data_IF_345637325601
#
_entry.id   IF_345637325601
#
_cell.length_a   1.000
_cell.length_b   1.000
_cell.length_c   1.000
_cell.angle_alpha   90.00
_cell.angle_beta   90.00
_cell.angle_gamma   90.00
#
_symmetry.space_group_name_H-M   'P 1'
#
loop_
_entity.id
_entity.type
_entity.pdbx_description
1 polymer ?
#
# COMPACT_ATOMS: atom_id res chain seq x y z
N UNK A 1 76.78 -62.79 -72.29
CA UNK A 1 75.76 -62.28 -71.34
C UNK A 1 75.37 -60.75 -71.74
N UNK A 2 74.03 -60.57 -72.99
CA UNK A 2 74.22 -59.57 -73.31
C UNK A 2 73.37 -58.33 -71.91
N UNK A 3 73.78 -57.25 -72.20
CA UNK A 3 73.12 -56.25 -71.16
C UNK A 3 72.15 -55.82 -72.15
N UNK A 4 70.65 -55.97 -71.39
CA UNK A 4 69.85 -55.22 -72.20
C UNK A 4 69.26 -53.65 -71.72
N UNK A 5 69.88 -53.06 -72.30
CA UNK A 5 69.02 -51.75 -72.01
C UNK A 5 68.06 -51.34 -72.04
N UNK A 6 67.39 -51.27 -71.06
CA UNK A 6 65.95 -50.90 -70.98
C UNK A 6 65.08 -49.71 -70.85
N UNK A 7 64.59 -48.54 -71.48
CA UNK A 7 64.84 -47.84 -71.07
C UNK A 7 63.93 -47.46 -69.50
N UNK A 8 64.39 -46.90 -68.52
CA UNK A 8 64.22 -46.83 -66.70
C UNK A 8 62.92 -45.86 -67.09
N UNK A 9 61.80 -46.32 -66.49
CA UNK A 9 60.59 -45.95 -66.13
C UNK A 9 61.15 -44.44 -65.47
N UNK A 10 60.83 -42.89 -66.03
CA UNK A 10 60.78 -41.47 -65.48
C UNK A 10 60.25 -41.87 -64.13
N UNK A 11 59.02 -42.34 -64.24
CA UNK A 11 58.38 -42.28 -62.72
C UNK A 11 59.41 -43.13 -61.40
N UNK A 12 60.04 -44.27 -62.22
CA UNK A 12 60.52 -44.95 -61.43
C UNK A 12 62.19 -43.81 -60.93
N UNK A 13 62.66 -43.32 -61.47
CA UNK A 13 63.97 -42.78 -61.32
C UNK A 13 63.61 -41.72 -60.84
N UNK A 14 62.52 -40.53 -60.95
CA UNK A 14 62.26 -40.33 -59.66
C UNK A 14 61.92 -40.13 -58.33
N UNK A 15 61.19 -41.62 -58.23
CA UNK A 15 60.74 -42.24 -56.66
C UNK A 15 62.03 -42.53 -56.13
N UNK A 16 62.96 -43.14 -57.04
CA UNK A 16 64.25 -43.71 -56.65
C UNK A 16 64.87 -42.30 -56.10
N UNK A 17 65.12 -41.27 -57.06
CA UNK A 17 65.77 -40.04 -56.38
C UNK A 17 65.14 -39.28 -55.16
N UNK A 18 63.92 -39.06 -55.18
CA UNK A 18 62.95 -38.31 -54.00
C UNK A 18 64.01 -39.78 -52.70
N UNK A 19 63.43 -41.13 -52.87
CA UNK A 19 64.32 -41.73 -51.92
C UNK A 19 65.53 -41.17 -51.27
N UNK A 20 66.59 -41.37 -52.25
CA UNK A 20 67.93 -40.61 -52.01
C UNK A 20 68.09 -39.50 -51.18
N UNK A 21 67.39 -38.53 -52.01
CA UNK A 21 67.08 -37.41 -51.47
C UNK A 21 66.63 -37.20 -49.81
N UNK A 22 65.44 -38.04 -49.47
CA UNK A 22 64.96 -37.97 -48.17
C UNK A 22 66.19 -39.09 -47.18
N UNK A 23 66.65 -40.29 -47.64
CA UNK A 23 67.95 -40.77 -46.97
C UNK A 23 69.16 -39.68 -47.02
N UNK A 24 69.54 -38.79 -48.12
CA UNK A 24 70.32 -37.86 -47.57
C UNK A 24 70.29 -37.16 -46.88
N UNK A 25 69.24 -36.42 -46.73
CA UNK A 25 68.79 -35.54 -45.47
C UNK A 25 68.49 -35.88 -44.18
N UNK A 26 68.27 -37.31 -44.24
CA UNK A 26 68.44 -38.39 -42.83
C UNK A 26 69.21 -38.45 -42.28
N UNK A 27 70.07 -38.98 -42.73
CA UNK A 27 71.67 -39.35 -42.94
C UNK A 27 72.46 -38.12 -41.99
N UNK A 28 72.13 -36.67 -42.72
CA UNK A 28 72.49 -35.49 -42.17
C UNK A 28 72.33 -35.29 -40.85
N UNK A 29 70.61 -35.93 -40.16
CA UNK A 29 70.66 -35.35 -39.04
C UNK A 29 70.68 -36.53 -37.91
N UNK A 30 70.90 -37.85 -38.81
CA UNK A 30 71.15 -38.75 -38.08
C UNK A 30 72.67 -38.80 -37.63
N UNK A 31 73.69 -38.57 -38.55
CA UNK A 31 75.05 -38.98 -37.89
C UNK A 31 75.91 -37.32 -37.35
N UNK A 32 74.76 -36.40 -37.14
CA UNK A 32 75.06 -35.33 -36.02
C UNK A 32 74.85 -35.39 -34.67
N UNK A 33 75.73 -35.85 -34.18
CA UNK A 33 75.50 -35.96 -32.26
C UNK A 33 75.04 -34.83 -31.69
N UNK A 34 74.93 -33.61 -32.14
CA UNK A 34 74.37 -32.72 -31.59
C UNK A 34 73.09 -33.03 -31.72
N UNK A 35 72.38 -32.67 -33.11
CA UNK A 35 71.17 -32.79 -33.22
C UNK A 35 70.54 -34.01 -32.55
N UNK A 36 71.47 -35.30 -32.92
CA UNK A 36 70.35 -36.23 -31.88
C UNK A 36 70.15 -36.65 -30.45
N UNK A 37 70.96 -35.32 -29.97
CA UNK A 37 70.78 -34.91 -28.33
C UNK A 37 69.87 -33.89 -28.02
N UNK A 38 70.11 -32.57 -28.99
CA UNK A 38 69.31 -31.66 -28.61
C UNK A 38 68.60 -31.12 -29.91
N UNK A 39 67.83 -31.86 -30.58
CA UNK A 39 67.22 -31.04 -32.31
C UNK A 39 66.18 -30.55 -31.74
N UNK A 40 66.02 -28.82 -31.74
CA UNK A 40 64.78 -28.00 -31.37
C UNK A 40 64.29 -27.25 -32.64
N UNK A 41 63.19 -27.08 -32.94
CA UNK A 41 63.04 -25.82 -33.87
C UNK A 41 63.10 -24.77 -33.61
N UNK A 42 63.52 -23.81 -32.90
CA UNK A 42 63.77 -22.71 -32.38
C UNK A 42 62.57 -21.70 -33.31
N UNK A 43 62.45 -22.01 -34.46
CA UNK A 43 61.48 -20.70 -35.46
C UNK A 43 60.15 -21.36 -34.91
N UNK A 44 60.43 -22.45 -35.31
CA UNK A 44 58.62 -23.06 -34.89
C UNK A 44 57.75 -23.29 -33.37
N UNK A 45 58.91 -22.91 -32.10
CA UNK A 45 58.55 -22.75 -31.22
C UNK A 45 58.59 -21.16 -30.45
N UNK A 46 59.09 -20.41 -31.32
CA UNK A 46 59.53 -18.54 -31.47
C UNK A 46 57.84 -18.64 -32.34
N UNK A 47 57.50 -19.18 -33.31
CA UNK A 47 56.06 -18.91 -33.75
C UNK A 47 55.02 -19.22 -33.14
N UNK A 48 55.07 -20.45 -32.21
CA UNK A 48 54.10 -21.18 -31.29
C UNK A 48 53.62 -19.85 -29.86
N UNK A 49 55.15 -19.56 -29.35
CA UNK A 49 55.21 -18.09 -27.74
C UNK A 49 54.27 -17.10 -29.00
N UNK A 50 54.64 -16.56 -30.23
CA UNK A 50 53.82 -15.31 -30.38
C UNK A 50 52.37 -15.49 -30.44
N UNK A 51 51.96 -16.79 -30.85
CA UNK A 51 50.55 -16.95 -31.37
C UNK A 51 49.59 -17.51 -30.08
N UNK A 52 50.68 -18.02 -28.79
CA UNK A 52 50.03 -17.99 -27.72
C UNK A 52 49.87 -16.56 -27.15
N UNK A 53 50.93 -15.72 -27.11
CA UNK A 53 50.87 -14.23 -26.81
C UNK A 53 49.49 -13.58 -27.03
N UNK A 54 49.79 -13.84 -28.80
CA UNK A 54 48.47 -13.31 -29.31
C UNK A 54 46.94 -13.56 -28.89
N UNK A 55 46.57 -14.85 -28.48
CA UNK A 55 45.40 -15.42 -27.86
C UNK A 55 45.30 -14.82 -26.85
N UNK A 56 46.21 -15.26 -25.71
CA UNK A 56 45.85 -14.20 -24.40
C UNK A 56 45.61 -12.81 -24.49
N UNK A 57 46.59 -12.07 -25.21
CA UNK A 57 46.22 -10.64 -25.45
C UNK A 57 44.84 -10.18 -26.20
N UNK A 58 44.17 -11.38 -27.17
CA UNK A 58 42.94 -10.89 -27.68
C UNK A 58 41.93 -11.18 -26.64
N UNK A 59 42.20 -12.53 -25.35
CA UNK A 59 41.22 -12.56 -24.56
C UNK A 59 40.80 -11.57 -23.42
N UNK A 60 42.30 -10.97 -23.29
CA UNK A 60 42.46 -10.05 -22.46
C UNK A 60 41.83 -8.78 -22.81
N UNK A 61 41.81 -8.58 -23.72
CA UNK A 61 40.95 -7.01 -24.43
C UNK A 61 39.46 -7.88 -24.40
N UNK A 62 39.13 -9.36 -24.76
CA UNK A 62 37.45 -9.61 -24.56
C UNK A 62 37.33 -8.90 -23.02
N UNK A 63 38.24 -10.05 -22.02
CA UNK A 63 37.43 -9.43 -21.09
C UNK A 63 37.39 -8.26 -20.22
N UNK A 64 38.73 -7.49 -20.44
CA UNK A 64 38.36 -5.86 -19.91
C UNK A 64 37.00 -5.03 -20.77
N UNK A 65 36.96 -5.45 -22.18
CA UNK A 65 35.31 -5.34 -22.87
C UNK A 65 34.20 -5.15 -22.04
N UNK A 66 34.32 -6.88 -21.72
CA UNK A 66 32.97 -7.45 -20.58
C UNK A 66 32.88 -6.61 -19.57
N UNK A 67 34.06 -6.92 -18.65
CA UNK A 67 34.13 -5.74 -17.59
C UNK A 67 33.85 -4.16 -17.75
N UNK A 68 33.85 -3.53 -18.40
CA UNK A 68 33.59 -2.24 -18.97
C UNK A 68 31.99 -1.89 -19.22
N UNK A 69 31.57 -3.24 -20.00
CA UNK A 69 30.36 -3.18 -19.88
C UNK A 69 29.19 -3.55 -18.54
N UNK A 70 30.02 -4.46 -18.05
CA UNK A 70 29.27 -4.91 -16.57
C UNK A 70 29.35 -3.60 -15.69
N UNK A 71 30.16 -2.20 -15.45
CA UNK A 71 30.19 -0.93 -15.30
C UNK A 71 29.40 -0.37 -15.24
N UNK A 72 29.13 -0.29 -16.71
CA UNK A 72 28.27 0.79 -17.52
C UNK A 72 27.06 0.04 -17.03
N UNK A 73 26.82 -0.89 -17.05
CA UNK A 73 25.27 -1.46 -16.83
C UNK A 73 24.94 -1.67 -15.33
N UNK A 74 25.70 -1.74 -14.52
CA UNK A 74 25.57 -1.41 -13.18
C UNK A 74 25.61 0.07 -12.24
N UNK A 75 25.92 1.24 -13.06
CA UNK A 75 25.76 2.36 -13.29
C UNK A 75 24.35 2.74 -13.74
N UNK A 76 24.04 2.17 -14.56
CA UNK A 76 22.44 2.01 -15.14
C UNK A 76 21.19 1.97 -14.18
N UNK A 77 21.72 0.33 -13.59
CA UNK A 77 20.89 -0.03 -12.42
C UNK A 77 21.05 0.73 -11.68
N UNK A 78 21.67 1.44 -10.70
CA UNK A 78 21.79 2.22 -9.74
C UNK A 78 21.18 3.81 -9.89
N UNK A 79 21.38 3.94 -11.17
CA UNK A 79 20.00 5.39 -11.36
C UNK A 79 18.90 5.03 -11.78
N UNK A 80 18.39 3.45 -12.22
CA UNK A 80 17.42 3.24 -12.61
C UNK A 80 16.55 3.15 -11.29
N UNK A 81 17.10 2.26 -10.12
CA UNK A 81 16.70 2.05 -8.56
C UNK A 81 16.64 3.49 -8.36
N UNK A 82 17.37 4.55 -8.15
CA UNK A 82 16.85 5.64 -7.13
C UNK A 82 15.94 6.64 -7.83
N UNK A 83 15.72 6.16 -9.63
CA UNK A 83 14.55 6.71 -10.18
C UNK A 83 13.25 6.22 -9.42
N UNK A 84 13.37 4.99 -9.42
CA UNK A 84 11.95 4.25 -8.97
C UNK A 84 11.75 4.60 -7.53
N UNK A 85 12.82 4.54 -6.34
CA UNK A 85 12.48 5.22 -5.34
C UNK A 85 12.09 6.61 -4.96
N UNK A 86 12.22 7.28 -5.80
CA UNK A 86 12.09 8.85 -6.00
C UNK A 86 10.28 8.52 -6.23
N UNK A 87 9.72 7.50 -6.91
CA UNK A 87 8.87 8.11 -8.11
C UNK A 87 7.36 7.02 -7.00
N UNK A 88 8.30 6.22 -6.13
CA UNK A 88 7.60 5.45 -4.79
C UNK A 88 7.47 6.34 -3.61
N UNK A 89 8.21 6.92 -3.53
CA UNK A 89 8.21 8.16 -2.39
C UNK A 89 6.77 9.32 -3.03
N UNK A 90 7.06 9.84 -4.13
CA UNK A 90 5.96 11.06 -4.56
C UNK A 90 4.24 10.30 -4.91
N UNK A 91 4.38 9.17 -5.28
CA UNK A 91 2.76 8.28 -5.26
C UNK A 91 2.51 8.00 -3.73
N UNK A 92 3.61 7.15 -3.46
CA UNK A 92 2.91 7.43 -1.33
C UNK A 92 2.81 8.87 -0.95
N UNK A 93 3.51 9.72 -1.49
CA UNK A 93 3.03 10.83 -0.34
C UNK A 93 1.65 11.44 -1.32
N UNK A 94 1.72 11.36 -2.56
CA UNK A 94 0.55 11.61 -3.22
C UNK A 94 -0.95 11.07 -2.43
N UNK A 95 -0.75 9.56 -2.11
CA UNK A 95 -1.63 8.63 -1.27
C UNK A 95 -2.09 9.37 -0.21
N UNK A 96 -1.07 9.62 0.42
CA UNK A 96 -1.27 10.21 1.37
C UNK A 96 -2.19 11.47 1.80
N UNK A 97 -1.83 12.32 1.16
CA UNK A 97 -2.61 13.69 0.41
C UNK A 97 -4.02 13.39 -0.28
N UNK A 98 -3.53 12.25 -0.61
CA UNK A 98 -5.63 12.22 -1.28
C UNK A 98 -5.86 11.63 0.11
N UNK A 99 -5.69 10.86 0.80
CA UNK A 99 -6.22 10.32 1.63
C UNK A 99 -6.36 11.48 3.16
N UNK A 100 -6.15 12.14 3.06
CA UNK A 100 -5.51 13.60 4.51
C UNK A 100 -6.30 14.25 3.65
N UNK A 101 -6.89 14.58 2.13
CA UNK A 101 -8.49 15.37 1.95
C UNK A 101 -9.74 15.09 2.13
N UNK A 102 -9.68 13.88 1.50
CA UNK A 102 -10.70 12.70 0.91
C UNK A 102 -11.56 11.94 1.67
N UNK A 103 -10.50 11.27 2.23
CA UNK A 103 -10.76 10.35 3.11
C UNK A 103 -10.65 10.51 4.81
N UNK A 104 -11.05 11.40 5.42
CA UNK A 104 -11.37 12.12 6.55
C UNK A 104 -12.12 11.49 7.29
N UNK A 105 -11.96 10.91 8.77
CA UNK A 105 -13.00 10.22 9.14
C UNK A 105 -14.83 11.47 9.44
N UNK A 106 -14.75 12.81 9.39
CA UNK A 106 -15.46 13.27 9.51
C UNK A 106 -16.54 13.69 7.74
N UNK A 107 -15.71 13.17 6.70
CA UNK A 107 -16.27 13.32 5.44
C UNK A 107 -16.65 11.72 4.93
N UNK A 108 -17.11 10.99 5.89
CA UNK A 108 -17.67 9.63 5.81
C UNK A 108 -19.21 10.39 5.95
N UNK A 109 -20.09 9.19 5.39
CA UNK A 109 -21.51 9.17 4.90
C UNK A 109 -22.52 9.10 6.21
N UNK A 110 -21.88 8.00 7.25
CA UNK A 110 -22.41 7.79 8.42
C UNK A 110 -21.28 8.33 9.38
N UNK A 111 -21.15 9.30 9.08
CA UNK A 111 -19.73 10.16 10.11
C UNK A 111 -21.21 10.54 11.58
N UNK A 112 -21.64 10.66 10.91
CA UNK A 112 -23.24 11.48 12.38
C UNK A 112 -23.51 10.17 13.42
N UNK A 113 -23.34 9.28 12.46
CA UNK A 113 -23.59 7.92 13.63
C UNK A 113 -22.70 7.97 14.50
N UNK A 114 -21.51 7.92 14.10
CA UNK A 114 -19.77 7.08 14.41
C UNK A 114 -19.30 8.66 15.63
N UNK A 115 -20.01 9.54 15.18
CA UNK A 115 -19.19 10.60 16.13
C UNK A 115 -19.19 10.08 17.77
N UNK A 116 -18.19 11.00 18.02
CA UNK A 116 -17.74 9.88 19.29
C UNK A 116 -18.09 11.37 20.76
N UNK A 117 -18.73 12.54 19.69
CA UNK A 117 -19.53 13.64 20.72
C UNK A 117 -20.75 13.82 20.38
N UNK A 118 -21.24 12.57 19.57
CA UNK A 118 -22.66 12.66 18.92
C UNK A 118 -23.60 13.10 20.40
N UNK A 119 -23.69 12.41 21.70
CA UNK A 119 -24.27 12.54 22.48
C UNK A 119 -24.28 13.69 23.37
N UNK A 120 -23.25 14.53 23.27
CA UNK A 120 -22.80 16.08 23.59
C UNK A 120 -23.87 16.73 22.14
N UNK A 121 -23.57 16.68 21.58
CA UNK A 121 -24.45 17.91 19.98
C UNK A 121 -25.77 17.22 20.15
N UNK A 122 -26.51 16.24 20.35
CA UNK A 122 -27.71 15.62 20.95
C UNK A 122 -28.82 16.66 21.70
N UNK A 123 -29.92 16.88 20.63
CA UNK A 123 -30.65 17.77 22.07
C UNK A 123 -31.92 16.96 22.95
N UNK A 124 -32.00 17.05 23.65
CA UNK A 124 -32.72 16.49 24.68
C UNK A 124 -34.28 15.80 24.12
N UNK A 125 -34.75 15.43 23.94
CA UNK A 125 -36.24 14.69 23.34
C UNK A 125 -37.27 15.66 23.33
N UNK A 126 -37.66 16.30 24.87
CA UNK A 126 -38.40 17.48 24.53
C UNK A 126 -37.16 18.32 25.37
N UNK A 127 -37.48 19.87 25.03
CA UNK A 127 -36.89 20.73 25.40
C UNK A 127 -37.49 21.65 26.12
N UNK A 128 -39.14 22.06 26.32
CA UNK A 128 -39.84 22.50 26.54
C UNK A 128 -41.22 21.84 26.67
N UNK A 129 -42.09 22.55 27.61
CA UNK A 129 -44.14 21.75 27.39
C UNK A 129 -44.53 22.32 26.20
N UNK A 130 -43.78 23.34 25.39
CA UNK A 130 -44.56 23.86 24.32
C UNK A 130 -43.76 23.58 22.78
N UNK A 131 -42.56 22.51 23.04
CA UNK A 131 -41.51 21.72 21.83
C UNK A 131 -42.64 21.80 20.62
N UNK A 132 -42.32 22.02 19.65
CA UNK A 132 -43.33 21.74 18.32
C UNK A 132 -42.71 20.57 17.77
N UNK A 133 -41.41 19.77 18.32
CA UNK A 133 -41.04 18.47 17.82
C UNK A 133 -41.77 17.79 18.43
N UNK A 134 -42.40 18.10 20.22
CA UNK A 134 -43.23 16.90 20.61
C UNK A 134 -44.91 17.17 20.49
N UNK A 135 -44.93 16.27 18.53
CA UNK A 135 -46.54 16.27 18.21
C UNK A 135 -47.06 15.09 18.73
N UNK A 136 -48.30 14.31 18.41
CA UNK A 136 -48.66 13.65 19.39
C UNK A 136 -48.11 11.76 19.02
N UNK A 137 -47.58 11.69 17.94
CA UNK A 137 -46.72 10.82 17.45
C UNK A 137 -45.96 10.15 18.28
N UNK A 138 -45.03 11.47 18.68
CA UNK A 138 -43.53 11.50 19.11
C UNK A 138 -44.07 10.99 20.86
N UNK A 139 -44.75 10.65 21.26
CA UNK A 139 -45.18 10.35 22.81
C UNK A 139 -44.36 10.66 23.55
N UNK A 140 -43.84 11.99 23.72
CA UNK A 140 -42.48 12.81 24.55
C UNK A 140 -44.17 13.57 25.24
N UNK A 141 -45.62 14.09 25.49
CA UNK A 141 -45.59 14.68 25.59
C UNK A 141 -47.26 14.25 25.70
N UNK A 142 -48.12 13.77 26.69
CA UNK A 142 -49.33 13.66 26.90
C UNK A 142 -50.07 14.52 27.01
N UNK A 143 -51.28 14.61 26.92
CA UNK A 143 -52.31 15.50 27.49
C UNK A 143 -52.78 15.46 28.98
N UNK A 144 -52.69 14.55 29.27
CA UNK A 144 -53.23 14.02 30.69
C UNK A 144 -51.99 14.25 31.98
N UNK A 145 -50.87 14.79 31.77
CA UNK A 145 -49.85 14.97 32.39
C UNK A 145 -50.03 16.17 33.57
N UNK A 146 -50.85 17.28 32.94
CA UNK A 146 -51.58 17.83 33.74
C UNK A 146 -50.82 18.44 34.93
N UNK A 147 -49.74 19.28 34.00
CA UNK A 147 -48.59 20.58 35.07
C UNK A 147 -49.69 21.51 35.87
N UNK A 148 -50.63 21.80 35.77
CA UNK A 148 -51.83 22.95 36.47
C UNK A 148 -52.19 22.61 37.58
N UNK A 149 -52.03 20.99 37.66
CA UNK A 149 -52.83 19.94 38.56
C UNK A 149 -52.78 20.53 40.00
N UNK A 150 -51.46 21.07 40.66
CA UNK A 150 -51.46 22.19 41.94
C UNK A 150 -52.18 23.32 41.70
N UNK A 151 -52.55 24.30 40.82
CA UNK A 151 -53.29 25.28 40.59
C UNK A 151 -54.59 25.23 40.51
N UNK A 152 -55.32 24.63 39.56
CA UNK A 152 -56.57 23.79 39.90
C UNK A 152 -56.84 23.45 41.40
N UNK A 153 -55.83 22.44 41.85
CA UNK A 153 -56.49 22.32 43.09
C UNK A 153 -56.50 23.31 44.27
N UNK A 154 -55.82 24.36 43.96
CA UNK A 154 -56.00 25.99 44.67
C UNK A 154 -57.18 26.27 44.44
N UNK A 155 -57.59 26.52 43.47
CA UNK A 155 -58.83 27.62 42.99
C UNK A 155 -60.30 26.56 43.13
N UNK A 156 -59.68 25.20 43.06
CA UNK A 156 -60.92 24.27 43.74
C UNK A 156 -61.22 24.68 45.56
N UNK A 157 -60.18 24.58 45.76
CA UNK A 157 -59.81 24.84 47.59
C UNK A 157 -60.73 26.46 48.02
N UNK A 158 -60.58 27.21 46.71
CA UNK A 158 -61.19 28.46 47.42
C UNK A 158 -62.34 28.40 47.02
N UNK A 159 -63.02 27.87 45.95
CA UNK A 159 -64.35 27.90 45.68
C UNK A 159 -65.22 27.26 47.08
N UNK A 160 -64.78 25.86 47.10
CA UNK A 160 -65.08 25.05 48.14
C UNK A 160 -65.44 25.90 49.56
N UNK A 161 -63.94 26.90 49.93
CA UNK A 161 -64.64 27.58 51.36
C UNK A 161 -65.37 28.56 51.02
N UNK A 162 -65.51 29.48 49.88
CA UNK A 162 -66.28 30.28 49.48
C UNK A 162 -67.98 30.05 49.73
N UNK A 163 -68.28 28.68 48.84
CA UNK A 163 -69.46 27.90 48.64
C UNK A 163 -69.94 27.46 50.45
N UNK A 164 -68.93 26.94 51.16
CA UNK A 164 -69.20 27.13 52.57
C UNK A 164 -69.86 28.02 53.71
N UNK A 165 -68.87 29.39 53.34
CA UNK A 165 -68.58 30.49 53.86
C UNK A 165 -70.74 30.38 53.25
N UNK A 166 -71.11 31.13 52.31
CA UNK A 166 -72.18 31.28 51.50
C UNK A 166 -73.07 30.45 52.11
N UNK A 167 -73.20 29.13 52.58
CA UNK A 167 -73.98 28.10 52.52
C UNK A 167 -74.45 28.36 54.31
N UNK A 168 -73.15 28.55 55.39
CA UNK A 168 -73.30 28.98 56.55
C UNK A 168 -74.10 30.47 56.98
N UNK A 169 -73.48 31.53 56.07
CA UNK A 169 -74.47 32.51 55.99
C UNK A 169 -75.55 32.76 55.42
N UNK A 170 -76.34 31.79 54.56
CA UNK A 170 -77.93 32.06 54.29
C UNK A 170 -78.50 31.14 55.29
N UNK A 171 -78.00 29.73 56.02
CA UNK A 171 -78.37 28.79 57.17
C UNK A 171 -78.68 29.79 58.33
N UNK A 172 -77.30 30.66 58.31
CA UNK A 172 -77.76 32.09 59.48
C UNK A 172 -78.98 32.87 59.40
N UNK A 173 -78.72 33.08 58.43
CA UNK A 173 -80.21 34.39 58.11
C UNK A 173 -81.28 33.40 58.03
N UNK A 174 -81.54 32.56 57.97
CA UNK A 174 -82.69 31.84 57.61
C UNK A 174 -83.18 30.88 59.51
N UNK A 175 -82.25 30.44 60.33
CA UNK A 175 -82.40 30.63 61.48
C UNK A 175 -82.99 31.91 62.14
N UNK A 176 -81.94 33.54 61.81
CA UNK A 176 -82.38 34.52 62.30
C UNK A 176 -83.87 35.03 61.96
N UNK A 177 -84.16 34.39 60.49
CA UNK A 177 -85.68 34.63 60.19
C UNK A 177 -86.36 34.04 60.86
N UNK A 178 -86.48 32.38 61.10
CA UNK A 178 -87.25 31.44 62.06
C UNK A 178 -87.49 32.22 63.09
N UNK A 179 -86.03 32.36 64.35
CA UNK A 179 -86.71 33.20 65.41
C UNK A 179 -87.33 34.20 65.76
N UNK A 180 -87.14 35.35 64.78
CA UNK A 180 -87.72 36.59 64.43
C UNK A 180 -89.07 36.54 64.29
N UNK A 181 -89.50 34.85 63.40
CA UNK A 181 -90.75 35.09 62.85
C UNK A 181 -91.79 34.06 64.43
N UNK A 182 -90.99 33.02 65.11
CA UNK A 182 -91.42 32.49 66.11
C UNK A 182 -91.36 33.30 67.70
N UNK A 183 -90.62 34.59 67.67
CA UNK A 183 -90.80 35.35 68.28
C UNK A 183 -92.24 36.30 67.92
N UNK A 184 -92.16 36.81 66.94
CA UNK A 184 -94.13 37.53 66.65
C UNK A 184 -94.90 36.40 66.80
N UNK A 185 -94.88 34.90 66.72
CA UNK A 185 -95.84 34.04 66.89
C UNK A 185 -95.96 33.73 68.14
N UNK A 186 -95.65 34.17 68.75
CA UNK A 186 -95.30 33.92 70.93
C UNK A 186 -95.21 35.38 70.99
N UNK A 187 -95.68 35.99 70.82
CA UNK A 187 -96.05 37.50 71.48
C UNK A 187 -97.45 37.40 71.25
#
# INVERSE_FOLDING_TARGET
MYKLDIPLDLKETAAIERRRRAEKERQGRIFNAKYRQIGIDKEALNQQIEDRNWLEELEQKRANALAQDAIRNDKIAQLLERRQEYDERENNRAINEFRALHQQPPAQREWDLNDPDYLKKDMPARVSDDDPRCGLSSLQKFQGEDLNSCARKKYQQEQLREWSRMQQEDQQRAQQQQQAADHLFYA
#
